data_IF_007710649373
#
_entry.id   IF_007710649373
#
_cell.length_a   1.000
_cell.length_b   1.000
_cell.length_c   1.000
_cell.angle_alpha   90.00
_cell.angle_beta   90.00
_cell.angle_gamma   90.00
#
_symmetry.space_group_name_H-M   'P 1'
#
loop_
_entity.id
_entity.type
_entity.pdbx_description
1 polymer ?
#
# COMPACT_ATOMS: atom_id res chain seq x y z
N UNK A 1 -14.75 43.23 -14.35
CA UNK A 1 -16.30 43.74 -14.56
C UNK A 1 -16.75 42.32 -14.27
N UNK A 2 -18.33 42.19 -13.34
CA UNK A 2 -18.63 41.04 -13.20
C UNK A 2 -19.56 40.53 -14.04
N UNK A 3 -19.85 39.13 -14.21
CA UNK A 3 -20.38 37.96 -15.45
C UNK A 3 -21.49 37.94 -14.44
N UNK A 4 -22.62 38.24 -15.32
CA UNK A 4 -24.03 38.17 -14.83
C UNK A 4 -24.68 36.66 -15.77
N UNK A 5 -25.19 35.81 -15.07
CA UNK A 5 -26.03 34.73 -15.69
C UNK A 5 -27.11 35.76 -15.26
N UNK A 6 -28.40 35.60 -16.30
CA UNK A 6 -30.28 36.30 -16.34
C UNK A 6 -30.67 34.93 -17.41
N UNK A 7 -31.98 35.27 -17.13
CA UNK A 7 -33.14 34.19 -16.78
C UNK A 7 -34.25 35.33 -17.47
N UNK A 8 -34.54 35.19 -18.97
CA UNK A 8 -35.55 36.73 -19.40
C UNK A 8 -36.76 35.63 -20.02
N UNK A 9 -36.89 36.58 -20.87
CA UNK A 9 -38.43 35.99 -21.89
C UNK A 9 -38.35 37.11 -22.88
N UNK A 10 -37.87 36.49 -24.37
CA UNK A 10 -38.40 37.30 -25.41
C UNK A 10 -39.77 37.41 -25.89
N UNK A 11 -40.04 38.56 -27.23
CA UNK A 11 -41.28 38.61 -27.50
C UNK A 11 -42.19 38.00 -28.04
N UNK A 12 -41.44 36.99 -28.16
CA UNK A 12 -42.95 35.43 -28.01
C UNK A 12 -43.12 34.67 -26.99
N UNK A 13 -42.50 35.10 -25.99
CA UNK A 13 -42.61 34.76 -24.45
C UNK A 13 -41.45 33.38 -24.34
N UNK A 14 -40.71 32.85 -24.96
CA UNK A 14 -40.04 32.04 -24.99
C UNK A 14 -38.68 32.49 -24.03
N UNK A 15 -38.23 31.37 -23.19
CA UNK A 15 -37.42 31.63 -21.77
C UNK A 15 -35.70 31.69 -22.72
N UNK A 16 -35.30 32.60 -22.54
CA UNK A 16 -34.20 32.55 -22.70
C UNK A 16 -32.90 32.83 -21.52
N UNK A 17 -32.17 32.23 -21.60
CA UNK A 17 -31.26 31.96 -20.57
C UNK A 17 -29.78 32.44 -21.43
N UNK A 18 -29.00 33.15 -20.69
CA UNK A 18 -27.89 33.58 -21.12
C UNK A 18 -26.61 34.27 -19.85
N UNK A 19 -25.41 34.23 -20.62
CA UNK A 19 -24.09 34.88 -19.87
C UNK A 19 -24.04 36.29 -20.28
N UNK A 20 -24.00 37.88 -19.71
CA UNK A 20 -23.20 38.73 -20.12
C UNK A 20 -22.63 39.57 -19.43
N UNK A 21 -21.47 40.19 -19.60
CA UNK A 21 -20.42 41.12 -18.86
C UNK A 21 -21.35 42.31 -18.44
N UNK A 22 -21.51 42.88 -17.74
CA UNK A 22 -21.77 44.55 -16.76
C UNK A 22 -21.12 44.87 -15.50
N UNK A 23 -21.12 45.78 -15.86
CA UNK A 23 -20.57 46.74 -14.29
C UNK A 23 -21.71 46.75 -13.01
N UNK A 24 -23.12 46.77 -13.12
CA UNK A 24 -24.12 46.32 -12.48
C UNK A 24 -25.27 45.80 -12.99
N UNK A 25 -25.94 45.62 -12.23
CA UNK A 25 -27.29 44.95 -12.64
C UNK A 25 -28.12 45.87 -13.38
N UNK A 26 -28.31 47.04 -13.13
CA UNK A 26 -29.07 48.39 -14.10
C UNK A 26 -28.29 48.70 -15.39
N UNK A 27 -27.22 48.58 -15.48
CA UNK A 27 -26.35 48.64 -17.07
C UNK A 27 -26.93 46.86 -17.64
N UNK A 28 -26.98 45.66 -16.65
CA UNK A 28 -27.38 44.14 -17.75
C UNK A 28 -28.79 44.45 -18.14
N UNK A 29 -29.68 45.16 -17.35
CA UNK A 29 -31.09 45.31 -17.50
C UNK A 29 -31.62 45.97 -18.81
N UNK A 30 -30.51 47.41 -19.05
CA UNK A 30 -30.56 48.33 -20.15
C UNK A 30 -29.93 48.05 -21.30
N UNK A 31 -29.06 46.36 -21.38
CA UNK A 31 -28.60 45.88 -22.38
C UNK A 31 -29.57 44.64 -22.59
N UNK A 32 -30.14 44.30 -21.98
CA UNK A 32 -31.04 43.69 -22.38
C UNK A 32 -32.66 43.65 -22.60
N UNK A 33 -32.88 45.20 -22.10
CA UNK A 33 -34.20 45.45 -23.08
C UNK A 33 -33.79 46.55 -24.08
N UNK A 34 -32.83 46.71 -25.17
CA UNK A 34 -32.48 46.96 -25.94
C UNK A 34 -32.50 45.48 -27.04
N UNK A 35 -31.56 44.30 -26.44
CA UNK A 35 -32.15 43.03 -26.99
C UNK A 35 -33.40 42.95 -26.98
N UNK A 36 -34.63 43.46 -26.51
CA UNK A 36 -35.88 43.05 -25.99
C UNK A 36 -36.38 41.67 -25.49
N UNK A 37 -35.75 41.49 -24.50
CA UNK A 37 -35.71 40.50 -23.12
C UNK A 37 -35.82 41.11 -21.97
N UNK A 38 -37.14 40.80 -21.39
CA UNK A 38 -37.72 40.80 -20.47
C UNK A 38 -37.14 40.06 -19.23
N UNK A 39 -36.36 40.62 -17.98
CA UNK A 39 -35.42 40.30 -17.40
C UNK A 39 -36.29 39.38 -16.27
N UNK A 40 -36.46 38.36 -16.08
CA UNK A 40 -36.93 37.47 -15.16
C UNK A 40 -36.00 36.78 -13.58
N UNK A 41 -34.58 37.17 -13.64
CA UNK A 41 -34.11 36.69 -12.95
C UNK A 41 -32.32 36.82 -13.13
N UNK A 42 -31.46 37.53 -12.19
CA UNK A 42 -30.42 37.94 -12.72
C UNK A 42 -29.44 36.90 -11.11
N UNK A 43 -28.51 36.16 -11.24
CA UNK A 43 -27.65 35.73 -10.52
C UNK A 43 -25.78 36.44 -11.03
N UNK A 44 -24.82 36.73 -10.24
CA UNK A 44 -24.05 37.27 -10.24
C UNK A 44 -23.07 36.12 -9.89
N UNK A 45 -22.72 35.76 -11.27
CA UNK A 45 -21.73 34.46 -11.73
C UNK A 45 -20.41 34.68 -10.31
N UNK A 46 -20.86 34.04 -9.21
CA UNK A 46 -20.19 33.92 -8.13
C UNK A 46 -18.50 33.74 -8.85
N UNK A 47 -17.57 33.84 -8.31
CA UNK A 47 -16.24 33.05 -9.10
C UNK A 47 -16.20 32.04 -8.45
N UNK A 48 -16.40 30.85 -9.46
CA UNK A 48 -15.89 29.47 -9.46
C UNK A 48 -15.18 29.27 -8.42
N UNK A 49 -15.27 29.53 -7.28
CA UNK A 49 -13.97 28.79 -6.07
C UNK A 49 -13.80 27.64 -6.79
N UNK A 50 -12.46 27.52 -7.73
CA UNK A 50 -11.90 26.28 -8.44
C UNK A 50 -11.86 25.40 -7.17
N UNK A 51 -12.62 24.74 -7.15
CA UNK A 51 -12.05 23.75 -5.79
C UNK A 51 -10.46 23.00 -6.71
N UNK A 52 -9.64 23.02 -6.01
CA UNK A 52 -8.59 22.70 -6.69
C UNK A 52 -9.01 21.10 -6.79
N UNK A 53 -9.07 20.84 -8.00
CA UNK A 53 -9.04 19.39 -8.44
C UNK A 53 -7.90 18.92 -7.82
N UNK A 54 -8.60 18.03 -6.48
CA UNK A 54 -7.28 17.33 -5.81
C UNK A 54 -6.66 16.00 -6.71
N UNK A 55 -5.88 16.61 -7.26
CA UNK A 55 -4.97 16.10 -8.44
C UNK A 55 -4.96 14.45 -8.46
N UNK A 56 -5.61 14.14 -10.03
CA UNK A 56 -5.96 12.53 -10.19
C UNK A 56 -4.78 12.02 -9.75
N UNK A 57 -4.75 11.17 -9.18
CA UNK A 57 -4.10 10.43 -8.60
C UNK A 57 -2.49 9.71 -9.69
N UNK A 58 -2.00 10.96 -9.23
CA UNK A 58 -0.86 11.13 -9.98
C UNK A 58 0.61 9.71 -9.69
N UNK A 59 -0.23 8.48 -9.59
CA UNK A 59 0.39 7.39 -9.40
C UNK A 59 -0.49 5.98 -10.17
N UNK A 60 0.04 5.14 -11.28
CA UNK A 60 0.01 4.11 -11.49
C UNK A 60 -0.04 2.49 -10.54
N UNK A 61 -1.15 1.55 -10.40
CA UNK A 61 -0.50 1.14 -9.74
C UNK A 61 -0.26 -0.19 -10.47
N UNK A 62 0.62 -1.20 -9.44
CA UNK A 62 0.75 -2.47 -9.91
C UNK A 62 0.37 -2.99 -10.72
N UNK A 63 -1.15 -3.37 -10.46
CA UNK A 63 -2.12 -4.23 -11.28
C UNK A 63 -2.37 -3.61 -12.84
N UNK A 64 -2.28 -2.19 -13.17
CA UNK A 64 -2.52 -1.39 -14.13
C UNK A 64 -0.94 -1.40 -14.99
N UNK A 65 0.22 -1.73 -14.42
CA UNK A 65 1.21 -1.85 -14.97
C UNK A 65 1.42 -3.12 -15.89
N UNK A 66 0.72 -4.19 -14.86
CA UNK A 66 0.96 -5.51 -15.26
C UNK A 66 0.04 -5.55 -16.17
N UNK A 67 -1.15 -5.60 -16.74
CA UNK A 67 -2.14 -5.54 -17.20
C UNK A 67 -1.92 -4.82 -18.64
N UNK A 68 -0.70 -3.61 -18.62
CA UNK A 68 -0.31 -3.31 -19.88
C UNK A 68 0.73 -3.63 -20.63
N UNK A 69 1.59 -4.38 -19.70
CA UNK A 69 2.70 -5.27 -19.97
C UNK A 69 2.63 -6.44 -20.80
N UNK A 70 1.19 -7.05 -20.41
CA UNK A 70 0.88 -8.20 -20.69
C UNK A 70 0.40 -7.88 -21.85
N UNK A 71 -0.47 -6.81 -22.33
CA UNK A 71 -1.15 -6.63 -23.76
C UNK A 71 0.09 -6.23 -24.63
N UNK A 72 1.05 -5.75 -24.26
CA UNK A 72 2.05 -4.69 -24.81
C UNK A 72 2.91 -6.32 -25.57
N UNK A 73 3.21 -6.99 -24.83
CA UNK A 73 4.01 -8.23 -25.14
C UNK A 73 3.36 -9.36 -25.88
N UNK A 74 1.70 -9.31 -25.91
CA UNK A 74 1.07 -9.84 -26.44
C UNK A 74 0.91 -9.15 -28.25
N UNK A 75 0.94 -7.95 -28.07
CA UNK A 75 0.96 -7.21 -29.37
C UNK A 75 2.44 -7.10 -30.47
N UNK A 76 3.77 -6.97 -29.26
CA UNK A 76 4.44 -7.05 -29.80
C UNK A 76 4.81 -8.38 -30.55
N UNK A 77 4.71 -9.26 -29.85
CA UNK A 77 4.54 -10.84 -30.45
C UNK A 77 4.08 -11.17 -31.33
N UNK A 78 2.60 -10.40 -31.59
CA UNK A 78 1.61 -10.71 -32.84
C UNK A 78 2.01 -9.63 -34.09
N UNK A 79 3.62 -9.16 -34.15
CA UNK A 79 4.35 -8.40 -35.30
C UNK A 79 3.68 -7.26 -35.25
N UNK A 80 2.84 -6.51 -34.33
CA UNK A 80 2.23 -4.59 -34.71
C UNK A 80 3.72 -3.93 -34.25
N UNK A 81 3.65 -2.82 -34.99
CA UNK A 81 4.35 -1.79 -35.07
C UNK A 81 4.78 -1.38 -33.64
N UNK A 82 5.71 -0.53 -32.68
CA UNK A 82 6.28 -0.46 -31.35
C UNK A 82 4.96 0.57 -31.05
N UNK A 83 5.04 2.13 -31.94
CA UNK A 83 4.30 2.66 -31.92
C UNK A 83 2.72 2.91 -31.85
N UNK A 84 2.30 1.81 -33.02
CA UNK A 84 0.92 1.41 -33.06
C UNK A 84 0.05 0.74 -31.31
N UNK A 85 1.45 0.23 -31.26
CA UNK A 85 1.06 -0.88 -29.77
C UNK A 85 1.07 0.44 -28.55
N UNK A 86 1.88 1.21 -28.72
CA UNK A 86 1.86 2.33 -27.63
C UNK A 86 0.30 3.26 -27.76
N UNK A 87 -0.23 3.53 -28.70
CA UNK A 87 -1.31 4.58 -28.95
C UNK A 87 -2.22 3.43 -28.80
N UNK A 88 -2.50 2.79 -29.16
CA UNK A 88 -3.78 1.29 -28.61
C UNK A 88 -4.00 1.38 -27.00
N UNK A 89 -3.09 0.93 -26.21
CA UNK A 89 -2.50 0.76 -24.78
C UNK A 89 -3.18 2.14 -24.24
N UNK A 90 -2.30 3.14 -24.84
CA UNK A 90 -2.64 4.90 -24.08
C UNK A 90 -4.34 5.13 -24.10
N UNK A 91 -5.45 4.62 -25.05
CA UNK A 91 -6.19 4.80 -25.52
C UNK A 91 -7.32 3.73 -24.37
N UNK A 92 -6.68 2.93 -24.63
CA UNK A 92 -7.40 1.93 -23.26
C UNK A 92 -7.34 1.94 -22.09
N UNK A 93 -6.37 3.02 -21.32
CA UNK A 93 -6.19 3.13 -19.98
C UNK A 93 -7.16 4.29 -19.60
N UNK A 94 -7.91 3.58 -18.15
CA UNK A 94 -8.54 4.40 -17.00
C UNK A 94 -8.41 5.19 -16.61
N UNK A 95 -6.49 5.27 -16.01
CA UNK A 95 -5.83 5.96 -15.44
C UNK A 95 -5.45 7.08 -16.48
N UNK A 96 -5.76 8.20 -16.62
CA UNK A 96 -5.53 9.71 -17.69
C UNK A 96 -3.82 10.06 -17.15
N UNK A 97 -3.30 9.66 -15.75
CA UNK A 97 -2.38 9.82 -15.51
C UNK A 97 -1.11 9.13 -16.18
N UNK A 98 -1.19 8.04 -16.36
CA UNK A 98 -1.23 7.10 -17.32
C UNK A 98 -0.79 6.72 -18.55
N UNK A 99 -2.44 7.12 -19.30
CA UNK A 99 -2.70 7.42 -20.72
C UNK A 99 -1.21 8.72 -20.99
N UNK A 100 -1.69 9.73 -20.26
CA UNK A 100 -0.36 10.45 -20.72
C UNK A 100 0.90 10.41 -20.79
N UNK A 101 1.46 9.39 -19.80
CA UNK A 101 2.98 9.04 -19.92
C UNK A 101 3.01 7.77 -21.22
N UNK A 102 2.05 7.26 -21.61
CA UNK A 102 2.09 6.34 -22.67
C UNK A 102 2.27 6.91 -23.99
N UNK A 103 0.85 7.99 -23.66
CA UNK A 103 1.38 9.40 -25.31
C UNK A 103 2.80 9.78 -25.24
N UNK A 104 3.13 10.16 -24.16
CA UNK A 104 4.63 11.07 -24.17
C UNK A 104 5.60 9.88 -24.45
N UNK A 105 5.59 8.28 -24.09
CA UNK A 105 6.74 7.58 -24.44
C UNK A 105 6.61 7.19 -25.86
N UNK A 106 5.32 7.25 -26.46
CA UNK A 106 4.76 6.98 -27.96
C UNK A 106 5.87 8.38 -28.91
N UNK A 107 5.38 9.18 -28.36
CA UNK A 107 5.85 10.32 -29.02
C UNK A 107 7.50 10.44 -28.89
N UNK A 108 8.12 10.43 -27.63
CA UNK A 108 9.41 10.08 -27.62
C UNK A 108 10.18 9.33 -28.57
N UNK A 109 9.63 8.08 -29.09
CA UNK A 109 9.70 6.60 -29.83
C UNK A 109 9.20 7.29 -31.11
N UNK A 110 8.40 7.97 -31.69
CA UNK A 110 8.13 8.37 -32.87
C UNK A 110 9.69 9.49 -33.00
N UNK A 111 9.84 10.63 -32.43
CA UNK A 111 11.00 11.42 -32.45
C UNK A 111 12.45 10.88 -32.99
N UNK A 112 12.54 9.23 -32.50
CA UNK A 112 13.27 8.56 -32.89
C UNK A 112 14.82 8.23 -31.85
N UNK A 113 14.25 8.27 -30.45
CA UNK A 113 14.55 7.56 -28.81
C UNK A 113 14.26 6.43 -28.87
N UNK A 114 14.95 5.78 -28.45
CA UNK A 114 14.67 4.09 -27.82
C UNK A 114 13.36 3.85 -27.09
N UNK A 115 12.97 2.81 -26.67
CA UNK A 115 12.15 2.54 -26.11
C UNK A 115 12.13 2.95 -24.98
N UNK A 116 13.30 2.14 -24.22
CA UNK A 116 13.95 1.79 -23.03
C UNK A 116 14.46 3.64 -22.49
N UNK A 117 14.98 4.03 -22.97
CA UNK A 117 15.29 5.83 -22.65
C UNK A 117 13.84 6.61 -22.92
N UNK A 118 12.53 6.48 -23.61
CA UNK A 118 11.46 6.70 -23.78
C UNK A 118 10.90 6.67 -22.10
N UNK A 119 10.88 5.57 -21.50
CA UNK A 119 10.68 4.67 -20.73
C UNK A 119 11.47 4.80 -19.17
N UNK A 120 12.36 5.32 -19.49
CA UNK A 120 13.58 5.94 -18.15
C UNK A 120 13.13 6.81 -17.65
N UNK A 121 12.80 7.98 -18.42
CA UNK A 121 12.20 9.54 -18.35
C UNK A 121 11.01 9.63 -17.29
N UNK A 122 10.61 8.28 -16.85
CA UNK A 122 9.25 8.57 -15.83
C UNK A 122 9.58 6.63 -15.08
N UNK A 123 9.90 6.98 -14.09
CA UNK A 123 10.41 6.27 -13.00
C UNK A 123 9.96 5.94 -12.17
N UNK A 124 9.23 6.61 -11.65
CA UNK A 124 7.84 6.54 -11.15
C UNK A 124 6.84 5.61 -11.64
N UNK A 125 6.89 5.25 -13.21
CA UNK A 125 6.13 4.06 -13.78
C UNK A 125 6.49 2.56 -13.99
N UNK A 126 7.72 3.41 -14.51
CA UNK A 126 8.93 2.31 -15.18
C UNK A 126 10.06 2.64 -14.29
N UNK A 127 10.27 1.56 -13.54
CA UNK A 127 11.26 1.59 -12.81
C UNK A 127 12.54 1.21 -13.42
N UNK A 128 13.80 0.94 -12.71
CA UNK A 128 14.95 0.54 -13.53
C UNK A 128 15.02 -0.64 -13.75
N UNK A 129 14.17 -1.27 -13.03
CA UNK A 129 14.54 -2.98 -13.72
C UNK A 129 13.67 -3.17 -15.19
N UNK A 130 12.32 -2.44 -15.33
CA UNK A 130 11.53 -2.52 -16.31
C UNK A 130 12.89 -1.83 -17.39
N UNK A 131 13.13 -0.45 -17.34
CA UNK A 131 14.03 0.11 -18.35
C UNK A 131 14.83 -0.10 -18.23
N UNK A 132 15.41 -1.59 -18.29
CA UNK A 132 17.30 -1.64 -18.47
C UNK A 132 16.55 -3.73 -19.10
N UNK A 133 15.38 -4.38 -18.61
CA UNK A 133 14.97 -5.15 -19.40
C UNK A 133 15.01 -4.74 -20.72
N UNK A 134 13.91 -3.54 -21.26
CA UNK A 134 13.44 -2.94 -22.10
C UNK A 134 14.71 -2.80 -23.08
N UNK A 135 15.97 -2.17 -22.50
CA UNK A 135 16.95 -1.97 -23.14
C UNK A 135 17.45 -2.88 -23.35
N UNK A 136 18.00 -3.92 -22.86
CA UNK A 136 18.39 -5.50 -23.51
C UNK A 136 17.96 -6.02 -24.39
N UNK A 137 16.24 -5.66 -24.45
CA UNK A 137 15.35 -6.56 -25.37
C UNK A 137 15.46 -5.83 -26.98
N UNK A 138 15.56 -4.35 -26.64
CA UNK A 138 15.54 -3.57 -27.92
C UNK A 138 17.54 -3.64 -28.54
N UNK A 139 18.52 -3.52 -27.41
CA UNK A 139 19.43 -3.96 -28.11
C UNK A 139 19.82 -4.83 -28.52
N UNK A 140 19.34 -6.59 -28.12
CA UNK A 140 19.30 -7.72 -28.48
C UNK A 140 18.83 -8.52 -29.69
N UNK A 141 17.65 -7.47 -30.12
CA UNK A 141 16.31 -7.73 -31.32
C UNK A 141 15.48 -8.68 -30.83
N UNK A 142 14.53 -8.69 -28.99
CA UNK A 142 14.63 -9.34 -28.35
C UNK A 142 13.35 -9.25 -27.74
N UNK A 143 12.52 -7.97 -28.08
CA UNK A 143 12.02 -6.84 -27.08
C UNK A 143 10.66 -8.15 -26.60
N UNK A 144 10.24 -8.95 -27.55
CA UNK A 144 8.88 -9.98 -27.78
C UNK A 144 9.03 -10.43 -26.52
N UNK A 145 10.14 -11.59 -26.18
CA UNK A 145 10.58 -12.30 -25.33
C UNK A 145 10.74 -11.86 -24.15
N UNK A 146 11.67 -10.01 -23.81
CA UNK A 146 11.90 -9.81 -22.90
C UNK A 146 10.52 -8.90 -22.14
N UNK A 147 9.56 -8.62 -22.79
CA UNK A 147 8.24 -8.13 -22.73
C UNK A 147 7.35 -9.79 -21.87
N UNK A 148 7.54 -10.53 -22.34
CA UNK A 148 7.05 -11.32 -22.20
C UNK A 148 7.37 -12.35 -20.37
N UNK A 149 9.00 -11.64 -20.55
CA UNK A 149 9.38 -11.90 -19.21
C UNK A 149 9.33 -11.15 -18.05
N UNK A 150 8.95 -10.15 -18.57
CA UNK A 150 8.61 -8.65 -17.76
C UNK A 150 7.15 -9.02 -17.06
N UNK A 151 6.16 -9.34 -18.22
CA UNK A 151 5.04 -9.68 -17.71
C UNK A 151 4.62 -10.21 -16.84
N UNK A 152 5.34 -11.76 -16.89
CA UNK A 152 5.35 -12.46 -15.73
C UNK A 152 5.96 -12.76 -14.33
N UNK A 153 7.07 -11.69 -14.98
CA UNK A 153 7.32 -11.23 -13.51
C UNK A 153 7.09 -10.14 -12.35
N UNK A 154 6.37 -9.19 -13.31
CA UNK A 154 5.53 -7.90 -12.79
C UNK A 154 3.56 -8.91 -12.22
N UNK A 155 4.02 -9.76 -13.25
CA UNK A 155 2.49 -10.80 -12.67
C UNK A 155 2.53 -11.43 -11.34
N UNK A 156 3.52 -11.84 -11.40
CA UNK A 156 3.97 -12.84 -9.91
C UNK A 156 4.25 -11.74 -8.56
N UNK A 157 4.93 -10.75 -9.39
CA UNK A 157 5.10 -9.72 -7.99
C UNK A 157 3.65 -8.75 -7.58
N UNK A 158 2.50 -8.79 -8.57
CA UNK A 158 1.27 -8.74 -8.21
C UNK A 158 0.86 -8.92 -7.46
N UNK A 159 0.54 -10.85 -8.03
CA UNK A 159 0.28 -12.08 -7.14
C UNK A 159 0.65 -11.67 -5.39
N UNK A 160 1.55 -11.66 -5.58
CA UNK A 160 2.40 -12.30 -4.08
C UNK A 160 1.66 -11.13 -3.40
N UNK A 161 2.17 -10.01 -3.92
CA UNK A 161 1.36 -9.11 -3.05
C UNK A 161 -0.04 -9.11 -2.63
N UNK A 162 -1.09 -9.20 -3.28
CA UNK A 162 -2.70 -9.41 -3.50
C UNK A 162 -2.36 -10.68 -2.68
N UNK A 163 -2.40 -11.57 -2.63
CA UNK A 163 -2.20 -12.77 -1.66
C UNK A 163 -1.90 -12.77 -0.23
N UNK A 164 -0.89 -11.71 -0.13
CA UNK A 164 -0.74 -11.19 1.19
C UNK A 164 -1.70 -9.92 1.98
N UNK A 165 -2.28 -9.09 1.01
CA UNK A 165 -3.31 -8.44 1.43
C UNK A 165 -4.47 -9.14 1.76
N UNK A 166 -4.91 -10.33 0.66
CA UNK A 166 -5.93 -10.85 1.23
C UNK A 166 -5.97 -11.65 2.00
N UNK A 167 -4.58 -12.19 2.73
CA UNK A 167 -4.73 -13.28 3.98
C UNK A 167 -4.62 -11.74 5.25
N UNK A 168 -4.43 -11.20 4.76
CA UNK A 168 -4.26 -9.86 6.05
C UNK A 168 -6.06 -9.50 6.65
N UNK A 169 -7.23 -9.51 5.49
CA UNK A 169 -8.37 -8.93 5.55
C UNK A 169 -9.03 -9.83 6.62
N UNK A 170 -9.48 -10.74 6.68
CA UNK A 170 -9.79 -11.53 8.18
C UNK A 170 -9.34 -11.43 9.22
N UNK A 171 -7.99 -11.56 9.54
CA UNK A 171 -7.18 -10.90 11.00
C UNK A 171 -7.51 -9.90 11.36
N UNK A 172 -7.67 -8.42 10.27
CA UNK A 172 -7.61 -6.82 10.42
C UNK A 172 -8.90 -6.61 10.88
N UNK A 173 -10.20 -7.55 10.15
CA UNK A 173 -11.77 -7.05 10.36
C UNK A 173 -11.95 -8.32 11.56
N UNK A 174 -11.19 -9.37 12.39
CA UNK A 174 -11.71 -10.04 13.60
C UNK A 174 -11.32 -9.02 14.83
N UNK A 175 -9.80 -8.51 14.54
CA UNK A 175 -9.53 -7.65 15.11
C UNK A 175 -10.29 -6.11 15.44
N UNK A 176 -10.39 -5.29 14.78
CA UNK A 176 -11.60 -4.73 14.47
C UNK A 176 -12.57 -5.09 15.17
N UNK A 177 -12.95 -6.02 14.83
CA UNK A 177 -14.76 -6.22 15.81
C UNK A 177 -14.44 -6.57 17.13
N UNK A 178 -13.45 -7.05 17.36
CA UNK A 178 -12.64 -7.31 19.04
C UNK A 178 -13.02 -5.70 19.71
N UNK A 179 -11.97 -4.37 19.08
CA UNK A 179 -11.35 -3.79 19.90
C UNK A 179 -12.89 -3.19 19.61
N UNK A 180 -13.94 -2.87 18.66
CA UNK A 180 -15.28 -2.01 18.85
C UNK A 180 -15.96 -3.04 20.14
N UNK A 181 -15.87 -4.39 20.26
CA UNK A 181 -17.07 -4.95 21.30
C UNK A 181 -16.80 -4.68 22.37
N UNK A 182 -15.01 -4.74 22.53
CA UNK A 182 -14.52 -4.16 24.22
C UNK A 182 -14.88 -2.80 24.23
N UNK A 183 -14.52 -1.73 23.24
CA UNK A 183 -15.25 -0.73 23.46
C UNK A 183 -16.22 -0.07 23.47
N UNK A 184 -17.35 -0.93 23.45
CA UNK A 184 -18.75 -0.91 23.60
C UNK A 184 -19.10 -1.34 24.91
N UNK A 185 -18.01 -2.52 25.59
CA UNK A 185 -18.87 -3.04 26.50
C UNK A 185 -18.22 -1.95 27.78
N UNK A 186 -17.03 -1.39 27.40
CA UNK A 186 -15.82 -0.64 28.19
C UNK A 186 -16.95 1.12 28.60
N UNK A 187 -17.38 1.60 27.88
CA UNK A 187 -17.86 3.00 27.37
C UNK A 187 -19.32 2.91 27.57
N UNK A 188 -20.32 2.04 27.52
CA UNK A 188 -21.14 2.03 27.65
C UNK A 188 -21.81 0.82 28.67
N UNK A 189 -21.48 -0.48 28.99
CA UNK A 189 -21.79 -1.46 29.93
C UNK A 189 -21.69 -1.15 31.48
N UNK A 190 -20.03 -1.02 31.19
CA UNK A 190 -19.70 -1.07 32.61
C UNK A 190 -19.94 0.39 33.41
N UNK A 191 -20.25 2.04 33.14
CA UNK A 191 -20.59 2.79 33.54
C UNK A 191 -22.24 2.64 33.98
N UNK A 192 -23.00 1.81 33.31
CA UNK A 192 -24.20 1.22 34.05
C UNK A 192 -23.97 0.57 34.79
N UNK A 193 -23.45 -0.19 35.07
CA UNK A 193 -23.16 -1.55 36.02
C UNK A 193 -22.48 -0.37 37.34
N UNK A 194 -22.11 0.26 36.66
CA UNK A 194 -20.95 1.30 37.99
C UNK A 194 -22.19 2.01 38.81
N UNK A 195 -22.89 2.64 38.08
CA UNK A 195 -24.30 3.82 38.75
C UNK A 195 -24.60 2.75 39.43
N UNK A 196 -25.19 1.50 39.30
CA UNK A 196 -26.54 0.72 39.81
C UNK A 196 -25.42 0.45 40.75
N UNK A 197 -24.10 -0.10 41.07
CA UNK A 197 -23.24 -0.50 42.44
C UNK A 197 -23.36 0.28 43.52
N UNK A 198 -23.39 1.84 42.85
CA UNK A 198 -22.56 3.08 43.78
C UNK A 198 -24.37 3.20 44.56
N UNK A 199 -25.24 3.23 44.08
CA UNK A 199 -26.76 3.20 44.59
C UNK A 199 -27.08 1.78 45.54
N UNK A 200 -26.33 0.70 45.47
CA UNK A 200 -26.57 -0.51 46.37
C UNK A 200 -25.48 -0.23 47.26
N UNK A 201 -24.59 0.07 47.02
CA UNK A 201 -23.47 -0.09 48.64
C UNK A 201 -23.97 1.26 49.28
N UNK A 202 -23.62 0.83 50.68
CA UNK A 202 -23.75 2.36 51.25
C UNK A 202 -22.27 3.16 51.47
N UNK A 203 -22.87 4.51 52.07
CA UNK A 203 -21.75 5.90 51.85
C UNK A 203 -20.93 4.97 52.74
N UNK A 204 -19.23 5.14 51.94
CA UNK A 204 -17.91 4.64 52.29
C UNK A 204 -17.59 3.15 51.93
N UNK A 205 -18.71 2.33 51.43
CA UNK A 205 -17.91 1.28 50.56
C UNK A 205 -17.15 1.33 49.59
N UNK A 206 -16.25 0.80 49.40
CA UNK A 206 -15.81 0.39 47.97
C UNK A 206 -15.58 -0.72 47.64
N UNK A 207 -15.62 -0.18 45.78
CA UNK A 207 -15.81 -1.41 45.20
C UNK A 207 -14.20 -2.65 45.24
N UNK A 208 -14.61 -3.85 44.63
CA UNK A 208 -13.58 -4.73 44.89
C UNK A 208 -12.30 -4.82 43.78
N UNK A 209 -11.32 -4.26 44.54
CA UNK A 209 -9.75 -3.78 43.62
C UNK A 209 -9.95 -4.29 41.58
N UNK A 210 -10.58 -5.26 41.43
CA UNK A 210 -10.43 -6.11 40.18
C UNK A 210 -11.93 -5.03 39.86
N UNK A 211 -12.80 -4.98 39.84
CA UNK A 211 -13.68 -4.05 39.58
C UNK A 211 -13.46 -2.20 38.94
N UNK A 212 -12.58 -1.67 40.10
CA UNK A 212 -12.02 -0.35 40.58
C UNK A 212 -11.06 -0.17 39.15
N UNK A 213 -10.21 -1.40 39.32
CA UNK A 213 -9.41 -0.98 37.96
C UNK A 213 -9.79 -0.93 36.55
N UNK A 214 -11.36 -1.82 36.57
CA UNK A 214 -11.79 -1.92 35.34
C UNK A 214 -12.91 -0.76 35.18
N UNK A 215 -13.26 -0.82 35.42
CA UNK A 215 -14.14 1.16 35.95
C UNK A 215 -12.93 2.57 35.50
N UNK A 216 -11.80 2.48 36.57
CA UNK A 216 -10.79 3.43 35.90
C UNK A 216 -10.67 3.26 34.42
N UNK A 217 -10.33 2.09 33.91
CA UNK A 217 -9.97 2.12 32.55
C UNK A 217 -11.16 2.31 31.76
N UNK A 218 -12.38 2.15 32.27
CA UNK A 218 -13.76 2.13 31.59
C UNK A 218 -13.90 4.10 31.85
N UNK A 219 -14.12 4.63 32.66
CA UNK A 219 -14.13 6.41 33.07
C UNK A 219 -13.09 7.10 31.82
N UNK A 220 -11.80 6.27 31.88
CA UNK A 220 -10.77 6.89 31.67
C UNK A 220 -10.99 7.24 29.51
N UNK A 221 -11.50 5.69 28.90
CA UNK A 221 -11.48 5.59 27.75
C UNK A 221 -12.93 6.21 27.16
N UNK A 222 -13.82 6.73 28.48
CA UNK A 222 -15.34 7.22 28.00
C UNK A 222 -14.85 8.70 28.47
N UNK A 223 -14.13 9.22 28.87
CA UNK A 223 -13.51 10.33 29.07
C UNK A 223 -12.61 10.71 27.68
N UNK A 224 -11.44 11.47 28.24
CA UNK A 224 -10.90 12.14 27.42
C UNK A 224 -9.63 11.21 26.75
N UNK A 225 -9.59 10.50 27.60
CA UNK A 225 -8.59 8.74 27.34
C UNK A 225 -8.82 8.38 26.23
N UNK A 226 -9.91 8.32 25.71
CA UNK A 226 -10.16 7.42 24.42
C UNK A 226 -9.56 8.29 23.41
N UNK A 227 -9.57 9.85 23.27
CA UNK A 227 -9.40 10.65 22.27
C UNK A 227 -8.09 10.46 22.44
N UNK A 228 -7.41 10.88 23.30
CA UNK A 228 -5.77 10.42 24.03
C UNK A 228 -5.27 9.57 22.69
N UNK A 229 -5.77 8.47 23.60
CA UNK A 229 -5.69 7.04 23.02
C UNK A 229 -5.79 6.92 21.36
N UNK A 230 -6.34 7.37 20.87
CA UNK A 230 -6.59 7.59 18.87
C UNK A 230 -5.53 8.62 18.80
N UNK A 231 -5.49 9.92 18.74
CA UNK A 231 -4.47 10.52 18.98
C UNK A 231 -3.02 10.55 18.92
N UNK A 232 -2.97 8.97 19.98
CA UNK A 232 -1.46 8.71 20.39
C UNK A 232 -0.72 7.90 19.34
N UNK A 233 -1.88 7.09 18.97
CA UNK A 233 -1.72 6.10 17.93
C UNK A 233 -1.57 6.41 16.44
N UNK A 234 -2.26 7.34 15.95
CA UNK A 234 -2.11 7.92 15.05
C UNK A 234 -0.78 9.49 14.81
N UNK A 235 -0.83 9.55 15.94
CA UNK A 235 1.12 10.52 16.18
C UNK A 235 2.03 9.21 16.31
N UNK A 236 1.79 7.79 16.66
CA UNK A 236 3.03 6.92 16.92
C UNK A 236 3.25 6.77 14.91
N UNK A 237 2.07 6.12 14.26
CA UNK A 237 2.23 5.71 13.05
C UNK A 237 2.83 7.01 12.37
N UNK A 238 2.42 8.20 12.31
CA UNK A 238 2.88 9.54 11.70
C UNK A 238 4.63 9.55 11.64
N UNK A 239 5.20 9.31 13.52
CA UNK A 239 6.65 9.73 14.02
C UNK A 239 7.35 8.33 13.05
N UNK A 240 6.78 6.88 13.14
CA UNK A 240 7.48 5.70 12.18
C UNK A 240 7.10 6.51 10.88
N UNK A 241 6.37 6.68 10.99
CA UNK A 241 6.68 6.81 8.92
C UNK A 241 7.73 8.22 8.49
N UNK A 242 7.72 9.09 9.26
CA UNK A 242 8.73 10.09 9.54
C UNK A 242 9.91 10.01 9.70
N UNK A 243 10.33 8.91 10.95
CA UNK A 243 11.66 8.03 11.08
C UNK A 243 11.66 7.16 10.10
N UNK A 244 10.88 6.33 9.58
CA UNK A 244 11.49 5.50 8.20
C UNK A 244 11.59 6.40 6.86
N UNK A 245 11.36 7.74 6.64
CA UNK A 245 12.43 8.29 5.97
C UNK A 245 13.70 8.53 5.74
N UNK A 246 14.20 8.47 6.93
CA UNK A 246 16.00 8.44 7.47
C UNK A 246 16.11 7.63 7.18
N UNK A 247 17.71 7.59 7.13
CA UNK A 247 18.64 6.74 6.62
C UNK A 247 18.91 5.76 7.50
N UNK A 248 19.06 6.24 8.65
CA UNK A 248 19.30 5.76 10.30
C UNK A 248 17.95 4.90 10.53
N UNK A 249 16.59 5.81 10.46
CA UNK A 249 15.59 5.29 10.97
C UNK A 249 14.93 4.08 10.04
N UNK A 250 15.34 3.91 8.96
CA UNK A 250 15.15 2.81 7.57
C UNK A 250 15.69 1.61 7.85
N UNK A 251 17.25 1.72 7.97
CA UNK A 251 18.11 1.12 8.62
C UNK A 251 17.68 0.26 9.96
N UNK A 252 17.28 0.90 10.86
CA UNK A 252 16.96 0.33 12.15
C UNK A 252 15.85 -0.61 12.17
N UNK A 253 14.49 0.04 11.75
CA UNK A 253 13.13 -0.28 11.22
C UNK A 253 13.51 -1.97 10.13
N UNK A 254 14.12 -1.53 9.26
CA UNK A 254 14.22 -2.84 8.26
C UNK A 254 14.94 -3.71 9.55
N UNK A 255 16.10 -3.94 10.01
CA UNK A 255 16.98 -4.62 11.08
C UNK A 255 15.50 -5.31 12.26
N UNK A 256 15.23 -4.54 12.80
CA UNK A 256 14.03 -4.73 13.77
C UNK A 256 13.26 -6.03 13.14
N UNK A 257 12.62 -5.48 11.65
CA UNK A 257 11.43 -6.37 11.14
C UNK A 257 12.25 -7.81 10.90
N UNK A 258 13.28 -7.81 10.56
CA UNK A 258 14.31 -9.36 10.11
C UNK A 258 14.33 -10.13 11.35
N UNK A 259 13.97 -9.22 12.71
CA UNK A 259 14.49 -9.56 13.81
C UNK A 259 13.32 -10.05 14.72
N UNK A 260 12.47 -9.55 14.05
CA UNK A 260 10.93 -9.96 15.16
C UNK A 260 10.39 -11.54 15.31
N UNK A 261 10.34 -12.37 16.17
CA UNK A 261 9.82 -13.86 15.70
C UNK A 261 8.81 -14.26 14.79
N UNK A 262 8.65 -15.13 14.30
CA UNK A 262 7.38 -15.30 13.51
C UNK A 262 7.53 -14.41 12.15
N UNK A 263 7.13 -13.33 12.15
CA UNK A 263 7.63 -12.39 11.23
C UNK A 263 8.78 -12.16 10.33
N UNK A 264 10.09 -12.28 10.68
CA UNK A 264 11.37 -12.06 10.56
C UNK A 264 11.74 -13.01 9.67
N UNK A 265 11.11 -14.41 9.60
CA UNK A 265 11.08 -15.82 9.07
C UNK A 265 10.39 -15.33 7.32
N UNK A 266 9.33 -14.52 8.06
CA UNK A 266 8.20 -14.29 6.39
C UNK A 266 9.20 -13.21 5.68
N UNK A 267 9.54 -11.90 6.32
CA UNK A 267 10.48 -11.12 5.77
C UNK A 267 11.66 -11.30 5.07
N UNK A 268 12.33 -12.49 5.62
CA UNK A 268 13.71 -12.78 5.03
C UNK A 268 13.20 -13.75 3.78
N UNK A 269 11.85 -14.71 3.92
CA UNK A 269 11.87 -15.73 2.88
C UNK A 269 11.26 -14.32 1.61
N UNK A 270 10.40 -13.47 2.03
CA UNK A 270 10.09 -12.84 0.71
C UNK A 270 11.40 -12.05 0.08
N UNK A 271 12.29 -11.61 0.85
CA UNK A 271 13.60 -10.93 0.23
C UNK A 271 14.30 -12.23 -0.33
N UNK A 272 14.36 -13.05 -0.09
CA UNK A 272 15.23 -14.10 -0.73
C UNK A 272 14.06 -14.76 -2.08
N UNK A 273 12.96 -14.86 -2.09
CA UNK A 273 12.45 -14.57 -3.19
C UNK A 273 12.16 -13.87 -4.24
N UNK A 274 12.10 -12.50 -3.69
CA UNK A 274 12.54 -11.16 -4.60
C UNK A 274 13.33 -11.04 -5.13
N UNK A 275 14.70 -11.36 -4.39
CA UNK A 275 16.04 -11.47 -4.83
C UNK A 275 16.72 -12.43 -6.12
N UNK A 276 15.97 -13.90 -5.84
CA UNK A 276 15.87 -14.54 -6.69
C UNK A 276 15.44 -14.71 -7.83
N UNK A 277 14.34 -14.29 -7.66
CA UNK A 277 13.59 -13.96 -9.24
C UNK A 277 13.70 -12.68 -10.04
N UNK A 278 14.24 -11.78 -9.13
CA UNK A 278 14.62 -10.66 -9.89
C UNK A 278 16.10 -10.85 -10.54
N UNK A 279 16.80 -11.43 -10.07
CA UNK A 279 18.50 -11.58 -10.63
C UNK A 279 18.17 -12.75 -11.54
N UNK A 280 17.43 -13.70 -11.47
CA UNK A 280 17.02 -14.74 -12.36
C UNK A 280 16.56 -14.21 -13.55
N UNK A 281 15.67 -13.44 -13.59
CA UNK A 281 14.71 -12.53 -14.57
C UNK A 281 15.81 -11.86 -15.36
N UNK A 282 16.35 -11.08 -14.53
CA UNK A 282 17.82 -10.57 -15.61
C UNK A 282 18.85 -10.77 -16.03
N UNK A 283 19.38 -11.81 -15.37
CA UNK A 283 20.63 -12.64 -16.46
C UNK A 283 19.91 -14.08 -17.17
N UNK A 284 18.61 -13.82 -17.08
CA UNK A 284 18.12 -15.05 -18.57
C UNK A 284 17.63 -13.92 -19.55
N UNK A 285 17.71 -12.59 -19.28
CA UNK A 285 17.55 -11.58 -20.23
C UNK A 285 18.73 -11.16 -20.83
N UNK A 286 19.87 -11.65 -20.23
CA UNK A 286 21.01 -11.15 -21.01
C UNK A 286 21.65 -9.78 -20.09
N UNK A 287 21.03 -9.32 -19.21
CA UNK A 287 21.46 -8.19 -18.47
C UNK A 287 23.00 -8.70 -17.72
N UNK A 288 24.18 -7.89 -18.11
CA UNK A 288 25.01 -8.54 -17.32
C UNK A 288 25.04 -8.33 -16.11
N UNK A 289 25.83 -9.79 -15.46
CA UNK A 289 25.86 -10.22 -13.58
C UNK A 289 25.82 -8.43 -12.91
N UNK A 290 26.82 -7.96 -12.95
CA UNK A 290 27.46 -6.89 -12.07
C UNK A 290 26.26 -5.91 -12.31
N UNK A 291 25.27 -5.30 -13.84
CA UNK A 291 24.70 -4.85 -13.33
C UNK A 291 23.85 -5.33 -13.33
N UNK A 292 22.76 -6.62 -12.81
CA UNK A 292 22.02 -7.36 -12.63
C UNK A 292 22.07 -7.60 -11.13
N UNK A 293 22.93 -7.36 -10.14
CA UNK A 293 23.21 -7.27 -8.95
C UNK A 293 23.00 -5.96 -8.07
N UNK A 294 23.27 -5.12 -9.16
CA UNK A 294 23.16 -3.42 -8.79
C UNK A 294 21.22 -2.93 -8.71
N UNK A 295 20.38 -3.58 -10.05
CA UNK A 295 19.13 -3.31 -10.20
C UNK A 295 18.73 -4.26 -9.03
N UNK A 296 18.96 -5.25 -8.58
CA UNK A 296 18.69 -6.50 -7.10
C UNK A 296 19.05 -5.99 -6.28
N UNK A 297 19.98 -5.61 -5.49
CA UNK A 297 20.03 -4.24 -4.98
C UNK A 297 18.81 -3.42 -4.88
N UNK A 298 18.82 -2.60 -5.55
CA UNK A 298 18.23 -1.05 -5.37
C UNK A 298 16.77 -1.95 -5.12
N UNK A 299 16.45 -2.95 -5.66
CA UNK A 299 14.67 -3.53 -5.59
C UNK A 299 14.20 -4.58 -4.66
N UNK A 300 15.49 -4.85 -3.78
CA UNK A 300 15.11 -6.05 -2.92
C UNK A 300 13.88 -5.06 -1.62
N UNK A 301 13.85 -3.88 -1.48
CA UNK A 301 12.86 -3.33 -0.50
C UNK A 301 13.04 -3.06 1.16
N UNK A 302 14.56 -3.86 1.46
CA UNK A 302 15.28 -3.81 2.89
C UNK A 302 16.55 -3.20 3.09
N UNK A 303 16.82 -2.48 3.26
CA UNK A 303 18.21 -2.04 3.37
C UNK A 303 19.63 -3.20 4.22
N UNK A 304 18.94 -3.61 4.81
CA UNK A 304 20.22 -5.28 4.82
C UNK A 304 20.46 -5.97 3.93
N UNK A 305 19.61 -6.41 3.36
CA UNK A 305 19.47 -7.08 1.99
C UNK A 305 20.28 -6.40 1.04
N UNK A 306 19.79 -4.82 0.55
CA UNK A 306 20.27 -4.13 -0.20
C UNK A 306 21.86 -4.62 -0.47
N UNK A 307 22.47 -3.59 1.36
CA UNK A 307 23.96 -3.81 1.75
C UNK A 307 24.46 -5.23 1.56
N UNK A 308 23.86 -6.45 1.76
CA UNK A 308 23.85 -7.57 1.46
C UNK A 308 23.95 -7.76 0.07
N UNK A 309 23.73 -7.61 -1.04
CA UNK A 309 23.80 -7.82 -2.43
C UNK A 309 24.98 -7.16 -2.46
N UNK A 310 24.93 -5.58 -2.70
CA UNK A 310 26.36 -4.93 -2.82
C UNK A 310 27.48 -5.24 -2.45
N UNK A 311 27.50 -5.67 -1.53
CA UNK A 311 28.70 -6.58 -0.46
C UNK A 311 29.14 -7.93 -1.93
N UNK A 312 27.87 -8.56 -2.18
CA UNK A 312 27.99 -9.37 -3.12
C UNK A 312 28.77 -8.94 -4.79
N UNK A 313 28.13 -8.33 -4.95
CA UNK A 313 28.52 -7.55 -6.13
C UNK A 313 29.70 -6.77 -5.96
N UNK A 314 30.37 -6.44 -5.06
CA UNK A 314 31.71 -5.63 -4.78
C UNK A 314 32.85 -7.22 -4.62
N UNK A 315 32.10 -8.21 -4.28
CA UNK A 315 33.36 -9.38 -4.41
C UNK A 315 33.03 -9.77 -5.75
N UNK A 316 31.94 -10.10 -6.85
CA UNK A 316 32.25 -10.62 -7.68
C UNK A 316 32.94 -9.60 -8.96
N UNK A 317 32.87 -8.47 -8.62
CA UNK A 317 33.51 -7.22 -9.47
C UNK A 317 35.18 -7.38 -9.19
N UNK A 318 35.53 -8.00 -8.27
CA UNK A 318 36.71 -8.48 -7.65
C UNK A 318 37.27 -9.99 -8.44
N UNK A 319 36.53 -10.75 -9.03
CA UNK A 319 36.56 -12.11 -9.31
C UNK A 319 36.99 -12.72 -8.13
N UNK A 320 35.85 -12.45 -7.21
CA UNK A 320 35.78 -13.80 -6.03
C UNK A 320 34.13 -14.61 -6.86
N UNK A 321 34.16 -15.78 -6.20
CA UNK A 321 32.87 -16.73 -6.76
C UNK A 321 31.67 -15.93 -5.84
N UNK A 322 31.05 -16.35 -6.31
CA UNK A 322 29.41 -15.45 -5.75
C UNK A 322 29.17 -16.48 -4.60
N UNK A 323 29.47 -17.50 -4.21
CA UNK A 323 28.99 -17.94 -2.75
C UNK A 323 29.97 -17.44 -1.77
N UNK A 324 30.85 -17.22 -1.78
CA UNK A 324 31.46 -16.82 -0.46
C UNK A 324 31.47 -15.38 0.12
N UNK A 325 30.99 -14.68 -0.88
CA UNK A 325 30.37 -12.85 -0.49
C UNK A 325 29.04 -13.33 0.31
N UNK A 326 28.02 -14.01 -0.45
CA UNK A 326 26.64 -14.47 -0.40
C UNK A 326 26.77 -15.17 1.23
N UNK A 327 27.45 -15.79 1.67
CA UNK A 327 27.85 -16.68 2.82
C UNK A 327 28.19 -15.89 3.77
N UNK A 328 29.44 -15.17 3.63
CA UNK A 328 29.40 -14.20 4.44
C UNK A 328 28.81 -12.82 5.20
N UNK A 329 27.53 -12.59 4.17
CA UNK A 329 26.61 -11.84 4.41
C UNK A 329 25.83 -12.36 5.72
N UNK A 330 25.35 -13.51 6.15
CA UNK A 330 24.51 -14.20 7.06
C UNK A 330 22.94 -14.07 6.72
N UNK A 331 22.83 -13.38 5.70
CA UNK A 331 20.84 -12.44 5.46
C UNK A 331 20.49 -13.96 4.98
N UNK A 332 21.01 -14.49 4.12
CA UNK A 332 20.91 -15.64 3.21
C UNK A 332 21.05 -17.00 3.54
N UNK A 333 19.74 -17.66 3.25
CA UNK A 333 19.80 -18.90 4.26
C UNK A 333 20.87 -19.86 3.22
N UNK A 334 21.51 -20.88 4.05
CA UNK A 334 22.39 -22.14 3.46
C UNK A 334 22.34 -22.68 2.43
N UNK A 335 20.84 -23.09 1.99
CA UNK A 335 20.30 -24.00 0.56
C UNK A 335 20.96 -22.91 -0.56
N UNK A 336 20.16 -21.40 -0.18
CA UNK A 336 20.28 -20.30 -1.25
C UNK A 336 21.93 -20.42 -2.05
N UNK A 337 23.02 -20.23 -0.97
CA UNK A 337 24.27 -20.15 -1.39
C UNK A 337 24.93 -21.50 -1.98
N UNK A 338 24.30 -22.53 -1.39
CA UNK A 338 24.64 -23.97 -2.18
C UNK A 338 24.10 -24.11 -3.61
N UNK A 339 22.88 -24.00 -3.95
CA UNK A 339 22.32 -23.63 -5.19
C UNK A 339 23.18 -22.56 -6.39
N UNK A 340 23.17 -21.67 -5.84
CA UNK A 340 24.07 -20.50 -6.54
C UNK A 340 25.24 -20.89 -6.91
N UNK A 341 26.27 -21.50 -5.68
CA UNK A 341 27.31 -22.01 -6.23
C UNK A 341 27.13 -23.47 -7.34
N UNK A 342 26.19 -24.00 -7.52
CA UNK A 342 25.97 -24.95 -8.09
C UNK A 342 25.92 -24.23 -9.65
N UNK A 343 24.63 -23.55 -9.64
CA UNK A 343 24.49 -22.87 -10.96
C UNK A 343 25.96 -22.04 -11.50
N UNK A 344 26.76 -21.08 -10.66
CA UNK A 344 27.90 -20.96 -11.25
C UNK A 344 28.79 -21.76 -11.59
N UNK A 345 28.78 -22.60 -10.92
CA UNK A 345 29.94 -24.06 -11.59
C UNK A 345 29.45 -24.70 -12.99
N UNK A 346 28.30 -25.00 -12.87
CA UNK A 346 27.57 -25.19 -14.16
C UNK A 346 27.32 -24.39 -15.06
N UNK A 347 27.83 -23.11 -14.96
CA UNK A 347 27.08 -21.74 -15.97
C UNK A 347 25.29 -21.33 -15.62
N UNK A 348 24.28 -22.22 -15.10
CA UNK A 348 23.31 -22.36 -15.15
C UNK A 348 22.60 -21.22 -14.00
N UNK A 349 23.34 -20.35 -13.57
CA UNK A 349 23.13 -19.79 -12.68
C UNK A 349 21.57 -18.91 -12.28
N UNK A 350 21.15 -18.35 -13.70
CA UNK A 350 19.27 -18.18 -13.47
C UNK A 350 18.67 -19.11 -13.67
N UNK A 351 19.28 -20.36 -14.13
CA UNK A 351 18.28 -21.80 -13.59
C UNK A 351 18.25 -21.65 -12.25
N UNK A 352 19.18 -21.27 -11.82
CA UNK A 352 19.26 -22.35 -10.27
C UNK A 352 18.78 -21.17 -9.71
N UNK A 353 18.82 -19.88 -9.82
CA UNK A 353 17.99 -18.95 -9.61
C UNK A 353 16.57 -19.30 -9.26
N UNK A 354 16.00 -18.82 -10.69
CA UNK A 354 14.62 -19.60 -11.24
C UNK A 354 13.77 -20.76 -9.84
N UNK A 355 14.64 -21.43 -9.84
CA UNK A 355 14.60 -22.77 -8.56
C UNK A 355 14.23 -21.97 -7.34
N UNK A 356 14.87 -21.33 -6.99
CA UNK A 356 14.95 -20.54 -5.44
C UNK A 356 14.18 -19.51 -5.35
N UNK A 357 13.43 -19.17 -6.14
CA UNK A 357 12.61 -18.01 -6.41
C UNK A 357 11.39 -19.10 -6.17
N UNK A 358 10.91 -20.16 -7.20
CA UNK A 358 9.80 -21.05 -7.08
C UNK A 358 9.92 -21.61 -5.78
N UNK A 359 10.67 -22.06 -5.00
CA UNK A 359 10.38 -22.70 -4.05
C UNK A 359 10.62 -21.63 -2.72
N UNK A 360 10.97 -20.62 -2.94
CA UNK A 360 10.86 -19.20 -1.81
C UNK A 360 9.30 -18.64 -1.61
N UNK A 361 8.84 -18.46 -2.78
CA UNK A 361 7.59 -18.11 -3.35
C UNK A 361 6.33 -19.08 -2.49
N UNK A 362 6.52 -20.59 -2.96
CA UNK A 362 5.91 -21.51 -2.01
C UNK A 362 6.04 -21.20 -0.34
N UNK A 363 7.46 -21.08 0.03
CA UNK A 363 7.69 -21.15 1.54
C UNK A 363 6.57 -19.51 2.08
N UNK A 364 6.53 -18.68 1.38
CA UNK A 364 5.89 -17.51 1.48
C UNK A 364 4.53 -17.79 1.93
N UNK A 365 4.01 -18.50 0.69
CA UNK A 365 2.40 -18.76 0.80
C UNK A 365 1.99 -19.47 2.10
N UNK A 366 2.90 -20.75 2.27
CA UNK A 366 3.26 -21.42 3.38
C UNK A 366 3.17 -20.94 4.37
N UNK A 367 4.33 -20.03 5.09
CA UNK A 367 4.41 -19.51 6.30
C UNK A 367 3.32 -18.51 6.66
N UNK A 368 2.67 -17.76 5.71
CA UNK A 368 1.08 -16.70 5.45
C UNK A 368 0.71 -17.73 6.24
N UNK A 369 0.24 -18.75 4.96
CA UNK A 369 -1.09 -19.93 5.79
C UNK A 369 -0.71 -20.24 7.45
N UNK A 370 0.29 -20.39 7.69
CA UNK A 370 0.51 -20.49 9.28
C UNK A 370 0.45 -19.48 10.04
N UNK A 371 1.08 -17.99 9.74
CA UNK A 371 0.60 -17.33 10.39
C UNK A 371 -0.58 -16.97 10.48
N UNK A 372 -1.80 -17.43 10.03
CA UNK A 372 -3.19 -16.97 10.03
C UNK A 372 -3.69 -17.75 10.87
N UNK A 373 -3.15 -19.32 10.81
CA UNK A 373 -3.74 -19.97 12.17
C UNK A 373 -3.21 -20.11 13.05
N UNK A 374 -2.20 -19.21 13.55
CA UNK A 374 -1.57 -18.71 14.92
C UNK A 374 -2.28 -17.51 15.57
N UNK A 375 -2.91 -17.01 14.38
CA UNK A 375 -3.27 -15.95 14.98
C UNK A 375 -4.50 -15.93 15.69
N UNK A 376 -5.54 -17.02 15.06
CA UNK A 376 -6.95 -17.57 15.29
C UNK A 376 -6.71 -17.58 16.83
N UNK A 377 -6.14 -19.17 17.37
CA UNK A 377 -6.03 -19.28 18.72
C UNK A 377 -5.56 -18.03 19.92
N UNK A 378 -4.70 -17.69 19.41
CA UNK A 378 -4.02 -16.01 19.74
C UNK A 378 -5.40 -14.80 20.23
N UNK A 379 -6.48 -14.92 19.08
CA UNK A 379 -7.15 -14.21 19.56
C UNK A 379 -8.64 -14.49 20.32
N UNK A 380 -8.80 -15.48 19.83
CA UNK A 380 -9.35 -16.33 21.25
C UNK A 380 -9.05 -16.26 22.77
N UNK A 381 -7.76 -16.53 22.50
CA UNK A 381 -7.01 -16.80 24.09
C UNK A 381 -7.19 -15.61 24.47
N UNK A 382 -6.70 -14.19 24.09
CA UNK A 382 -7.10 -12.99 24.02
C UNK A 382 -8.37 -12.17 24.67
N UNK A 383 -9.18 -12.75 23.44
CA UNK A 383 -10.68 -12.29 23.22
C UNK A 383 -11.50 -12.79 24.56
N UNK A 384 -11.10 -14.51 25.29
CA UNK A 384 -11.23 -14.92 26.25
C UNK A 384 -10.82 -14.47 28.12
N UNK A 385 -9.70 -14.16 27.73
CA UNK A 385 -8.99 -13.76 28.86
C UNK A 385 -9.25 -11.99 29.15
N UNK A 386 -9.89 -11.29 28.07
CA UNK A 386 -10.01 -9.73 28.29
C UNK A 386 -11.37 -9.69 28.94
N UNK A 387 -12.66 -10.37 27.82
CA UNK A 387 -13.81 -10.64 28.29
C UNK A 387 -14.25 -11.14 29.41
N UNK A 388 -13.37 -12.38 29.48
CA UNK A 388 -13.82 -13.41 31.07
C UNK A 388 -13.07 -12.21 32.29
N UNK A 389 -11.92 -11.46 32.42
CA UNK A 389 -11.86 -10.02 33.48
C UNK A 389 -13.04 -9.32 33.53
N UNK A 390 -13.07 -8.63 32.61
CA UNK A 390 -14.57 -8.04 32.85
C UNK A 390 -15.79 -8.25 33.71
N UNK A 391 -16.36 -9.65 33.21
CA UNK A 391 -16.98 -10.08 33.61
C UNK A 391 -16.97 -10.24 34.75
N UNK A 392 -16.02 -11.07 35.20
CA UNK A 392 -15.39 -11.58 36.53
C UNK A 392 -15.73 -10.45 37.29
N UNK A 393 -14.94 -9.15 36.92
CA UNK A 393 -14.77 -7.76 38.03
C UNK A 393 -15.96 -7.74 38.05
N UNK A 394 -17.16 -7.72 36.86
CA UNK A 394 -18.11 -6.96 37.14
C UNK A 394 -19.33 -8.08 38.49
N UNK A 395 -19.16 -9.34 38.43
CA UNK A 395 -19.73 -10.05 39.33
C UNK A 395 -19.08 -9.70 40.67
N UNK A 396 -18.03 -9.69 41.22
CA UNK A 396 -17.43 -9.48 42.03
C UNK A 396 -18.39 -8.60 42.98
N UNK A 397 -18.93 -7.52 43.13
CA UNK A 397 -19.47 -6.62 43.68
C UNK A 397 -20.59 -7.18 44.21
N UNK A 398 -20.94 -7.93 42.93
CA UNK A 398 -22.77 -8.41 43.65
C UNK A 398 -22.01 -9.80 44.57
N UNK A 399 -21.22 -10.81 44.43
CA UNK A 399 -21.08 -11.62 45.64
C UNK A 399 -20.79 -11.10 46.86
N UNK A 400 -19.80 -9.73 47.14
CA UNK A 400 -19.55 -9.05 48.00
C UNK A 400 -21.00 -8.81 49.08
N UNK A 401 -21.82 -8.04 47.76
CA UNK A 401 -23.03 -7.39 48.73
C UNK A 401 -24.19 -8.72 49.40
N UNK A 402 -23.91 -9.79 48.39
CA UNK A 402 -24.89 -11.06 49.17
C UNK A 402 -24.22 -11.71 50.34
N UNK A 403 -22.77 -11.29 50.28
CA UNK A 403 -21.97 -12.09 51.13
C UNK A 403 -22.08 -11.13 52.71
N UNK A 404 -22.10 -10.10 52.67
CA UNK A 404 -23.19 -9.15 53.60
C UNK A 404 -24.40 -9.24 53.39
N UNK A 405 -24.65 -9.11 53.13
CA UNK A 405 -26.85 -9.44 53.62
C UNK A 405 -26.87 -10.80 54.44
N UNK A 406 -26.17 -11.99 53.62
CA UNK A 406 -26.00 -12.90 54.64
C UNK A 406 -25.11 -13.21 56.17
N UNK A 407 -24.19 -11.97 55.95
CA UNK A 407 -23.36 -12.00 57.54
C UNK A 407 -23.95 -11.74 58.52
N UNK A 408 -25.18 -10.42 58.06
CA UNK A 408 -25.21 -9.22 59.35
C UNK A 408 -26.69 -9.86 59.57
N UNK A 409 -26.78 -11.20 59.98
CA UNK A 409 -27.69 -11.28 60.94
C UNK A 409 -27.05 -12.45 62.26
#
# INVERSE_FOLDING_TARGET
MPTYVFKGRNRLNEIVVGERVADNREALRQILRREQVTLTSVKEKGREIGIPKIGGRKKVKSKDLSVFTRQFSVMIDAGLPLVQCLEILAQQQDNKYFQRILLQVRQDVEEGSTLATAMARHPRVFDQLYSNMVEAGETGGILDLILQRLSTFIEKIVKLKRDIISAMIYPSAVILLAIVAVAVIMVVVIPQFQNIFLGLLGPGEQLPLPTRIVVGISNFLAGWGGLIILVSVIGIVVAVKFYYKTPGGRRNIDWVLLKVPILGDIFRKIAVARFSRTLSTLLSSGVPILQSLDITAKTSGNVIIETAITKVRTGVERGESFVDPLKATEVFPHMVAQMIGIGEQTGALDAMLGKIADFYESEVDSAIANLLTLIEPLLIGFLGVTIGSIVISMYLPLFTLIGKLSSGH
#
